data_IF_102778376944
#
_entry.id   IF_102778376944
#
_cell.length_a   1.000
_cell.length_b   1.000
_cell.length_c   1.000
_cell.angle_alpha   90.00
_cell.angle_beta   90.00
_cell.angle_gamma   90.00
#
_symmetry.space_group_name_H-M   'P 1'
#
loop_
_entity.id
_entity.type
_entity.pdbx_description
1 polymer ?
#
# COMPACT_ATOMS: atom_id res chain seq x y z
N UNK A 1 11.50 30.59 9.12
CA UNK A 1 11.81 29.58 8.52
C UNK A 1 12.99 29.31 7.64
N UNK A 2 14.14 29.19 7.77
CA UNK A 2 15.14 29.47 6.42
C UNK A 2 14.26 28.59 5.00
N UNK A 3 14.51 28.89 3.67
CA UNK A 3 14.00 27.78 3.20
C UNK A 3 14.34 26.42 2.72
N UNK A 4 15.79 26.76 3.02
CA UNK A 4 16.29 24.98 3.12
C UNK A 4 16.03 24.20 3.56
N UNK A 5 15.60 24.49 5.32
CA UNK A 5 15.40 24.08 6.65
C UNK A 5 14.17 23.50 5.90
N UNK A 6 13.11 23.98 5.39
CA UNK A 6 11.64 23.38 5.37
C UNK A 6 11.85 21.96 4.20
N UNK A 7 13.06 22.24 3.07
CA UNK A 7 13.31 21.32 1.86
C UNK A 7 13.77 19.78 2.88
N UNK A 8 14.68 20.18 4.19
CA UNK A 8 15.19 19.21 4.63
C UNK A 8 14.27 18.04 5.51
N UNK A 9 13.01 19.23 6.30
CA UNK A 9 11.95 18.71 6.90
C UNK A 9 11.32 17.46 5.96
N UNK A 10 10.89 18.37 4.84
CA UNK A 10 10.18 17.58 4.21
C UNK A 10 10.86 16.02 3.49
N UNK A 11 12.31 16.13 3.71
CA UNK A 11 12.45 14.97 2.69
C UNK A 11 12.75 14.06 3.90
N UNK A 12 13.12 14.27 5.40
CA UNK A 12 13.16 14.05 6.23
C UNK A 12 11.80 12.83 6.70
N UNK A 13 10.30 13.79 6.79
CA UNK A 13 9.35 13.14 7.13
C UNK A 13 9.05 12.35 5.73
N UNK A 14 9.28 12.62 4.69
CA UNK A 14 9.02 11.23 3.32
C UNK A 14 9.85 10.17 3.65
N UNK A 15 11.11 10.50 4.24
CA UNK A 15 11.83 8.69 4.80
C UNK A 15 11.54 8.20 6.11
N UNK A 16 10.57 8.95 6.53
CA UNK A 16 10.21 8.22 7.75
C UNK A 16 8.82 7.66 7.51
N UNK A 17 7.95 8.28 6.63
CA UNK A 17 6.79 7.50 5.66
C UNK A 17 7.21 6.12 5.52
N UNK A 18 8.57 6.67 4.36
CA UNK A 18 9.10 4.87 3.79
C UNK A 18 9.44 4.28 4.78
N UNK A 19 9.83 4.58 6.07
CA UNK A 19 10.53 3.28 7.20
C UNK A 19 8.94 2.69 7.53
N UNK A 20 7.71 3.43 8.05
CA UNK A 20 6.96 2.80 8.25
C UNK A 20 6.51 2.06 7.54
N UNK A 21 6.05 2.06 6.23
CA UNK A 21 6.00 1.12 5.03
C UNK A 21 6.40 -0.23 4.78
N UNK A 22 7.85 0.31 4.77
CA UNK A 22 8.92 -0.55 4.44
C UNK A 22 8.87 -1.73 5.89
N UNK A 23 9.02 -1.73 7.18
CA UNK A 23 7.97 -2.06 9.08
C UNK A 23 7.04 -3.14 8.63
N UNK A 24 6.12 -2.05 8.38
CA UNK A 24 5.12 -2.55 7.63
C UNK A 24 4.78 -4.08 6.64
N UNK A 25 5.74 -3.68 5.71
CA UNK A 25 6.02 -4.54 4.28
C UNK A 25 6.67 -5.60 5.11
N UNK A 26 7.40 -5.72 5.90
CA UNK A 26 8.88 -6.66 6.66
C UNK A 26 7.75 -7.40 7.77
N UNK A 27 6.98 -6.66 8.32
CA UNK A 27 5.95 -7.84 9.63
C UNK A 27 5.13 -8.50 8.74
N UNK A 28 4.90 -8.31 8.04
CA UNK A 28 4.08 -9.22 6.75
C UNK A 28 4.79 -10.23 6.14
N UNK A 29 5.71 -10.34 6.03
CA UNK A 29 6.88 -11.04 4.95
C UNK A 29 6.15 -12.56 5.00
N UNK A 30 6.04 -12.93 6.42
CA UNK A 30 5.24 -14.55 6.32
C UNK A 30 3.44 -14.59 6.33
N UNK A 31 3.12 -13.46 6.47
CA UNK A 31 1.09 -13.18 6.23
C UNK A 31 1.41 -13.84 4.36
N UNK A 32 0.41 -14.78 4.78
CA UNK A 32 -0.38 -15.79 3.68
C UNK A 32 -1.01 -14.63 3.42
N UNK A 33 -0.99 -14.50 1.59
CA UNK A 33 -1.88 -13.42 0.60
C UNK A 33 -1.54 -11.91 1.03
N UNK A 34 -0.90 -11.58 1.38
CA UNK A 34 -0.40 -10.13 1.87
C UNK A 34 0.40 -9.42 0.70
N UNK A 35 -0.15 -8.38 0.41
CA UNK A 35 0.23 -7.75 -0.83
C UNK A 35 1.12 -6.19 -0.20
N UNK A 36 2.36 -6.40 -0.63
CA UNK A 36 3.41 -5.44 -0.35
C UNK A 36 2.89 -3.84 -0.75
N UNK A 37 3.02 -2.96 -0.26
CA UNK A 37 2.83 -1.81 -0.15
C UNK A 37 4.36 -0.43 -0.61
N UNK A 38 3.79 -0.21 -1.46
CA UNK A 38 4.75 0.45 -1.83
C UNK A 38 4.30 2.54 -2.18
N UNK A 39 5.72 3.11 -1.72
CA UNK A 39 5.62 4.63 -1.50
C UNK A 39 6.21 4.87 -2.73
N UNK A 40 4.96 6.28 -3.86
CA UNK A 40 5.51 6.99 -4.37
C UNK A 40 5.95 8.57 -4.05
N UNK A 41 7.04 9.19 -4.40
CA UNK A 41 7.09 10.22 -4.01
C UNK A 41 7.14 11.18 -5.28
N UNK A 42 6.67 12.70 -5.20
CA UNK A 42 6.32 13.59 -6.14
C UNK A 42 7.13 14.55 -5.57
N UNK A 43 8.46 15.28 -6.40
CA UNK A 43 8.53 16.63 -6.35
C UNK A 43 7.88 17.68 -6.54
N UNK A 44 7.59 18.72 -5.33
CA UNK A 44 6.42 19.75 -5.55
C UNK A 44 7.21 20.84 -6.00
N UNK A 45 7.14 21.37 -7.16
CA UNK A 45 7.39 22.50 -7.59
C UNK A 45 6.20 23.77 -7.25
N UNK A 46 6.98 24.79 -6.85
CA UNK A 46 6.00 25.52 -6.71
C UNK A 46 5.46 26.88 -7.91
N UNK A 47 4.09 26.80 -7.65
CA UNK A 47 3.66 27.09 -8.82
C UNK A 47 3.90 28.68 -9.72
N UNK A 48 4.66 28.26 -10.52
CA UNK A 48 4.99 29.85 -11.46
C UNK A 48 3.94 30.71 -11.91
N UNK A 49 2.93 30.22 -11.97
CA UNK A 49 1.52 30.15 -12.63
C UNK A 49 0.94 31.70 -12.54
N UNK A 50 0.57 32.01 -11.15
CA UNK A 50 -0.03 32.32 -9.61
C UNK A 50 0.58 33.96 -9.63
N UNK A 51 1.79 34.39 -10.24
CA UNK A 51 2.65 35.55 -10.47
C UNK A 51 2.90 35.81 -11.45
N UNK A 52 2.19 35.45 -12.76
CA UNK A 52 2.39 36.68 -13.61
C UNK A 52 0.83 36.82 -14.44
N UNK A 53 -0.17 37.41 -13.39
CA UNK A 53 -1.03 38.34 -14.18
C UNK A 53 0.00 39.84 -14.54
N UNK A 54 -0.07 39.73 -15.62
CA UNK A 54 0.82 41.00 -16.50
C UNK A 54 -0.28 42.34 -15.79
N UNK A 55 0.25 43.04 -15.11
CA UNK A 55 -0.19 43.96 -14.94
C UNK A 55 -0.97 44.70 -16.08
N UNK A 56 -2.55 44.53 -16.49
CA UNK A 56 -2.86 45.34 -17.62
C UNK A 56 -2.40 46.50 -17.91
N UNK A 57 -1.48 46.95 -18.65
CA UNK A 57 -0.99 48.24 -19.47
C UNK A 57 -2.39 49.36 -19.62
N UNK A 58 -2.56 50.16 -18.84
CA UNK A 58 -3.87 51.44 -18.96
C UNK A 58 -2.99 52.38 -20.22
N UNK A 59 -3.84 52.19 -21.38
CA UNK A 59 -2.98 52.76 -22.57
C UNK A 59 -2.83 54.42 -22.04
N UNK A 60 -1.81 54.56 -22.45
CA UNK A 60 -1.82 56.19 -22.15
C UNK A 60 -0.68 56.82 -21.05
N UNK A 61 -0.34 55.41 -20.07
CA UNK A 61 1.21 55.47 -19.39
C UNK A 61 2.23 55.23 -19.46
N UNK A 62 3.31 55.52 -19.79
CA UNK A 62 4.54 54.95 -19.97
C UNK A 62 5.09 54.69 -18.80
N UNK A 63 4.48 54.74 -17.71
CA UNK A 63 4.82 54.40 -16.17
C UNK A 63 4.34 53.15 -16.14
N UNK A 64 5.76 52.06 -15.76
CA UNK A 64 5.49 50.62 -15.25
C UNK A 64 5.59 51.25 -13.51
N UNK A 65 4.77 50.60 -13.30
CA UNK A 65 3.89 51.72 -11.85
C UNK A 65 5.06 50.48 -10.88
N UNK A 66 6.19 49.47 -11.03
CA UNK A 66 7.68 49.43 -10.20
C UNK A 66 8.13 48.89 -11.27
N UNK A 67 9.04 49.86 -11.43
CA UNK A 67 10.40 49.61 -12.75
C UNK A 67 10.40 48.44 -12.67
N UNK A 68 10.78 47.13 -13.52
CA UNK A 68 11.83 46.11 -13.04
C UNK A 68 13.15 46.30 -12.84
N UNK A 69 12.77 46.41 -11.50
CA UNK A 69 14.25 46.28 -10.41
C UNK A 69 14.82 44.46 -10.60
N UNK A 70 15.88 44.86 -11.72
CA UNK A 70 16.15 42.93 -11.75
C UNK A 70 16.45 43.15 -9.95
N UNK A 71 15.48 41.88 -9.33
CA UNK A 71 15.84 41.35 -8.11
C UNK A 71 17.43 40.77 -7.76
N UNK A 72 18.51 41.73 -7.84
CA UNK A 72 19.66 41.88 -7.67
C UNK A 72 19.65 40.40 -6.51
N UNK A 73 18.99 40.05 -5.42
CA UNK A 73 19.00 38.86 -4.74
C UNK A 73 18.24 37.79 -5.16
N UNK A 74 17.56 37.72 -6.09
CA UNK A 74 16.92 36.51 -6.44
C UNK A 74 16.14 36.15 -6.19
N UNK A 75 15.59 37.15 -4.81
CA UNK A 75 14.45 36.77 -3.84
C UNK A 75 12.71 36.75 -3.74
N UNK A 76 13.03 37.06 -4.90
CA UNK A 76 11.23 37.17 -5.21
C UNK A 76 10.70 35.60 -5.61
N UNK A 77 10.44 35.26 -4.73
CA UNK A 77 9.44 33.56 -4.45
C UNK A 77 10.11 32.48 -5.21
N UNK A 78 11.49 32.45 -4.47
CA UNK A 78 11.99 30.96 -4.60
C UNK A 78 11.53 30.29 -3.92
N UNK A 79 10.35 29.60 -4.27
CA UNK A 79 9.74 28.40 -3.40
C UNK A 79 10.54 27.35 -3.68
N UNK A 80 11.56 26.90 -2.83
CA UNK A 80 12.03 25.54 -3.18
C UNK A 80 11.61 24.60 -3.23
N UNK A 81 11.66 23.88 -4.34
CA UNK A 81 11.37 22.28 -4.39
C UNK A 81 11.32 21.27 -3.36
N UNK A 82 10.25 20.93 -3.06
CA UNK A 82 10.18 20.01 -1.87
C UNK A 82 9.51 18.52 -2.43
N UNK A 83 10.01 17.52 -1.42
CA UNK A 83 10.19 15.86 -1.57
C UNK A 83 9.11 15.47 -0.96
N UNK A 84 7.92 15.77 -1.43
CA UNK A 84 6.45 14.68 -0.41
C UNK A 84 6.18 13.25 -0.72
N UNK A 85 5.44 12.27 0.28
CA UNK A 85 5.12 11.38 -0.19
C UNK A 85 3.82 11.64 -1.01
N UNK A 86 3.47 11.37 -2.09
CA UNK A 86 2.16 11.53 -2.80
C UNK A 86 1.43 10.30 -3.04
N UNK A 87 1.31 8.99 -3.24
CA UNK A 87 0.98 8.41 -2.70
C UNK A 87 1.78 6.80 -2.11
N UNK A 88 0.40 5.91 -1.55
CA UNK A 88 0.89 4.55 -1.46
C UNK A 88 0.11 3.68 -1.88
N UNK A 89 0.62 2.93 -2.50
CA UNK A 89 0.09 1.51 -3.89
C UNK A 89 0.51 0.57 -3.07
N UNK A 90 -0.74 0.02 -3.08
CA UNK A 90 -0.60 -2.13 -2.68
C UNK A 90 -0.12 -2.68 -4.44
N UNK A 91 1.26 -3.25 -4.54
CA UNK A 91 1.48 -4.35 -5.58
C UNK A 91 0.70 -5.20 -5.65
N UNK A 92 -0.24 -5.78 -6.58
CA UNK A 92 -1.03 -7.04 -6.47
C UNK A 92 -0.50 -7.74 -7.36
N UNK A 93 0.82 -7.98 -7.84
CA UNK A 93 1.40 -9.31 -7.83
C UNK A 93 1.20 -10.51 -7.01
N UNK A 94 1.39 -11.52 -7.90
CA UNK A 94 1.36 -12.71 -7.30
C UNK A 94 2.78 -13.34 -6.27
N UNK A 95 2.41 -13.54 -5.35
CA UNK A 95 3.45 -14.49 -4.57
C UNK A 95 3.49 -15.33 -4.85
N UNK A 96 4.59 -16.38 -4.38
CA UNK A 96 5.12 -17.62 -4.21
C UNK A 96 3.85 -18.99 -3.67
N UNK A 97 3.67 -20.11 -4.77
CA UNK A 97 2.68 -20.50 -4.05
C UNK A 97 3.54 -21.89 -3.42
N UNK A 98 3.20 -22.23 -1.97
CA UNK A 98 3.89 -22.83 -0.95
C UNK A 98 3.01 -24.05 -1.09
N UNK A 99 3.60 -25.41 -1.09
CA UNK A 99 2.84 -26.43 -0.70
C UNK A 99 2.80 -26.81 0.26
N UNK A 100 1.63 -27.26 0.66
CA UNK A 100 1.51 -27.89 2.47
C UNK A 100 1.56 -29.28 2.81
N UNK A 101 0.61 -29.71 1.45
CA UNK A 101 -0.16 -30.82 1.39
C UNK A 101 -1.47 -30.88 2.31
N UNK A 102 -1.95 -29.70 2.88
CA UNK A 102 -2.91 -29.36 3.83
C UNK A 102 -4.04 -29.45 2.70
N UNK A 103 -5.33 -30.25 3.01
CA UNK A 103 -6.34 -30.01 1.85
C UNK A 103 -6.85 -28.72 1.85
N UNK A 104 -7.51 -28.00 3.23
CA UNK A 104 -7.58 -26.81 3.13
C UNK A 104 -7.14 -25.82 2.86
N UNK A 105 -6.12 -25.54 2.85
CA UNK A 105 -5.42 -24.62 2.41
C UNK A 105 -4.94 -24.64 0.61
N UNK A 106 -5.85 -23.52 0.13
CA UNK A 106 -6.10 -23.49 -1.81
C UNK A 106 -5.86 -22.16 -2.09
N UNK A 107 -4.70 -21.95 -3.19
CA UNK A 107 -4.30 -21.05 -3.69
C UNK A 107 -5.06 -20.58 -4.90
N UNK A 108 -5.05 -19.69 -4.99
CA UNK A 108 -5.52 -19.20 -6.83
C UNK A 108 -4.62 -18.68 -7.39
N UNK A 109 -4.33 -19.31 -8.66
CA UNK A 109 -3.00 -18.95 -9.89
C UNK A 109 -3.88 -18.13 -10.72
N UNK A 110 -3.26 -17.10 -10.87
CA UNK A 110 -3.60 -16.13 -11.51
C UNK A 110 -4.27 -14.97 -10.95
N UNK A 111 -5.16 -14.15 -11.71
CA UNK A 111 -6.23 -13.01 -11.04
C UNK A 111 -7.51 -13.87 -10.45
N UNK A 112 -7.46 -12.86 -9.07
CA UNK A 112 -8.89 -13.26 -8.21
C UNK A 112 -8.52 -13.23 -6.55
N UNK A 113 -9.57 -13.24 -6.36
CA UNK A 113 -9.45 -13.28 -4.67
C UNK A 113 -10.83 -13.90 -3.82
N UNK A 114 -10.55 -14.68 -2.85
CA UNK A 114 -11.41 -15.28 -2.08
C UNK A 114 -12.93 -13.98 -1.71
N UNK A 115 -14.08 -14.81 -1.43
CA UNK A 115 -14.39 -13.38 -0.21
C UNK A 115 -15.49 -14.35 0.40
N UNK A 116 -15.32 -13.15 1.90
CA UNK A 116 -15.11 -13.72 3.36
C UNK A 116 -16.43 -12.97 3.57
N UNK A 117 -16.74 -13.11 4.36
CA UNK A 117 -17.96 -12.57 5.13
C UNK A 117 -17.14 -11.94 6.83
N UNK A 118 -17.24 -10.95 6.81
CA UNK A 118 -16.97 -10.29 8.62
C UNK A 118 -18.07 -9.78 8.78
N UNK A 119 -18.17 -9.14 10.54
CA UNK A 119 -18.44 -8.41 10.76
C UNK A 119 -19.20 -6.94 10.30
N UNK A 120 -18.25 -6.66 9.55
CA UNK A 120 -18.51 -5.14 9.20
C UNK A 120 -18.39 -5.58 7.48
N UNK A 121 -19.24 -6.58 7.12
CA UNK A 121 -19.48 -7.11 6.23
C UNK A 121 -18.78 -7.86 5.29
N UNK A 122 -18.85 -7.61 3.55
CA UNK A 122 -18.35 -8.50 2.62
C UNK A 122 -16.82 -8.11 1.89
N UNK A 123 -15.66 -8.65 2.33
CA UNK A 123 -14.37 -8.29 2.00
C UNK A 123 -13.78 -9.41 0.91
N UNK A 124 -12.57 -9.41 0.15
CA UNK A 124 -12.04 -10.17 -0.74
C UNK A 124 -10.53 -10.52 0.19
N UNK A 125 -10.13 -11.25 0.11
CA UNK A 125 -9.00 -11.73 0.74
C UNK A 125 -8.13 -12.55 -0.28
N UNK A 126 -6.57 -12.53 -0.32
CA UNK A 126 -5.65 -13.92 -0.86
C UNK A 126 -5.36 -14.84 0.09
N UNK A 127 -5.47 -14.65 1.10
CA UNK A 127 -5.08 -15.65 2.59
C UNK A 127 -5.98 -17.06 2.08
N UNK A 128 -5.56 -17.94 1.42
CA UNK A 128 -5.94 -19.21 1.21
C UNK A 128 -5.95 -20.11 2.24
N UNK A 129 -5.19 -20.02 3.45
CA UNK A 129 -5.21 -20.60 4.63
C UNK A 129 -6.67 -20.67 5.73
N UNK A 130 -7.38 -21.98 4.98
CA UNK A 130 -8.85 -21.96 5.77
C UNK A 130 -8.65 -23.44 6.62
N UNK A 131 -9.53 -22.93 7.65
CA UNK A 131 -10.06 -23.83 8.89
C UNK A 131 -11.66 -24.23 8.85
N UNK A 132 -11.62 -25.35 9.53
CA UNK A 132 -13.32 -25.56 10.24
C UNK A 132 -13.58 -25.01 11.60
N UNK A 133 -14.69 -24.21 11.46
CA UNK A 133 -15.13 -24.18 12.58
C UNK A 133 -15.41 -25.09 13.26
N UNK A 134 -16.65 -24.94 14.84
CA UNK A 134 -17.23 -25.98 15.22
C UNK A 134 -18.57 -26.73 14.44
N UNK A 135 -19.14 -25.70 13.80
CA UNK A 135 -19.85 -26.07 12.49
C UNK A 135 -19.67 -26.46 11.28
N UNK A 136 -18.58 -26.39 11.38
CA UNK A 136 -18.25 -27.00 10.10
C UNK A 136 -17.95 -26.34 8.73
N UNK A 137 -17.94 -24.93 9.27
CA UNK A 137 -17.99 -24.05 7.92
C UNK A 137 -16.76 -23.43 7.81
N UNK A 138 -15.95 -23.55 6.61
CA UNK A 138 -15.13 -22.61 6.37
C UNK A 138 -14.42 -21.68 6.48
N UNK A 139 -13.73 -21.25 7.49
CA UNK A 139 -13.16 -20.02 7.77
C UNK A 139 -11.52 -19.65 7.80
N UNK A 140 -11.19 -18.34 7.63
CA UNK A 140 -10.23 -18.18 8.07
C UNK A 140 -9.35 -18.30 8.99
N UNK A 141 -8.22 -18.20 9.41
CA UNK A 141 -7.42 -18.38 10.74
C UNK A 141 -8.16 -17.30 11.92
N UNK A 142 -9.03 -16.08 11.07
CA UNK A 142 -8.90 -15.02 11.93
C UNK A 142 -10.86 -15.09 12.34
N UNK A 143 -11.17 -16.40 12.15
CA UNK A 143 -12.58 -16.57 11.92
C UNK A 143 -13.81 -16.16 11.14
N UNK A 144 -13.38 -15.65 10.28
CA UNK A 144 -14.20 -15.11 8.77
C UNK A 144 -14.75 -16.44 7.93
N UNK A 145 -15.69 -15.99 7.80
CA UNK A 145 -16.84 -17.14 7.01
C UNK A 145 -16.08 -17.17 5.81
N UNK A 146 -15.65 -18.33 4.84
CA UNK A 146 -15.22 -18.25 3.23
C UNK A 146 -16.96 -18.85 2.64
N UNK A 147 -16.82 -17.56 1.33
CA UNK A 147 -18.29 -17.87 0.78
C UNK A 147 -18.04 -18.50 -0.51
N UNK A 148 -19.37 -18.69 -1.18
CA UNK A 148 -19.49 -19.97 -2.17
C UNK A 148 -19.81 -18.66 -3.14
N UNK A 149 -19.84 -19.07 -4.48
CA UNK A 149 -20.12 -18.20 -5.72
C UNK A 149 -21.68 -17.41 -5.22
N UNK A 150 -22.52 -17.88 -4.66
CA UNK A 150 -23.70 -17.58 -4.38
C UNK A 150 -23.93 -16.62 -3.26
N UNK A 151 -22.52 -15.99 -2.20
CA UNK A 151 -22.03 -15.85 -1.44
C UNK A 151 -23.24 -16.18 0.21
N UNK A 152 -23.28 -17.63 0.04
CA UNK A 152 -23.22 -18.16 1.42
C UNK A 152 -22.51 -18.85 2.15
N UNK A 153 -22.06 -19.25 3.15
CA UNK A 153 -20.98 -19.65 3.72
C UNK A 153 -21.07 -21.05 3.44
N UNK A 154 -19.92 -21.39 3.12
CA UNK A 154 -19.43 -22.69 2.61
C UNK A 154 -19.50 -23.47 4.06
N UNK A 155 -20.45 -24.43 3.95
CA UNK A 155 -20.25 -25.69 5.44
C UNK A 155 -19.87 -27.49 4.44
N UNK A 156 -19.48 -27.78 5.38
CA UNK A 156 -18.52 -29.00 4.62
C UNK A 156 -19.94 -30.29 5.85
N UNK A 157 -20.40 -30.69 5.02
CA UNK A 157 -21.37 -32.10 5.72
C UNK A 157 -20.63 -32.69 6.59
N UNK A 158 -21.38 -33.09 7.65
CA UNK A 158 -20.85 -33.61 8.79
C UNK A 158 -21.08 -35.27 8.92
N UNK A 159 -20.18 -36.21 8.78
CA UNK A 159 -20.04 -36.99 9.07
C UNK A 159 -19.91 -37.97 7.67
N UNK A 160 -19.73 -39.44 7.34
CA UNK A 160 -18.96 -40.22 5.86
C UNK A 160 -17.31 -41.09 6.02
N UNK A 161 -17.57 -41.56 5.38
CA UNK A 161 -16.82 -42.76 6.09
C UNK A 161 -15.29 -41.71 4.93
N UNK A 162 -15.38 -41.17 4.07
CA UNK A 162 -14.41 -40.62 3.45
C UNK A 162 -14.30 -38.90 3.93
N UNK A 163 -12.99 -38.18 4.63
CA UNK A 163 -12.80 -37.24 4.98
C UNK A 163 -12.03 -36.30 4.11
N UNK A 164 -11.48 -37.12 3.10
CA UNK A 164 -10.86 -36.42 1.87
C UNK A 164 -11.28 -35.38 1.36
N UNK A 165 -11.15 -34.26 2.09
CA UNK A 165 -11.37 -32.66 0.93
C UNK A 165 -10.35 -32.57 0.00
N UNK A 166 -11.12 -32.12 -1.46
CA UNK A 166 -10.58 -31.92 -2.76
C UNK A 166 -11.11 -30.60 -3.03
N UNK A 167 -10.89 -29.63 -3.67
CA UNK A 167 -10.70 -28.61 -4.34
C UNK A 167 -10.11 -29.09 -6.11
N UNK A 168 -10.95 -28.83 -6.85
CA UNK A 168 -10.71 -29.17 -8.46
C UNK A 168 -10.35 -27.68 -8.90
N UNK A 169 -9.84 -27.74 -9.68
CA UNK A 169 -9.07 -26.47 -10.77
C UNK A 169 -10.07 -25.14 -10.84
N UNK A 170 -11.37 -25.68 -11.04
CA UNK A 170 -12.41 -24.46 -11.18
C UNK A 170 -13.36 -24.13 -10.07
N UNK A 171 -12.23 -24.37 -8.46
CA UNK A 171 -12.70 -23.97 -7.69
C UNK A 171 -13.88 -24.96 -6.59
N UNK A 172 -14.32 -25.54 -7.31
CA UNK A 172 -15.28 -27.03 -7.15
C UNK A 172 -14.50 -27.42 -6.02
N UNK A 173 -15.48 -27.21 -4.61
CA UNK A 173 -14.84 -28.42 -3.59
C UNK A 173 -15.89 -29.74 -3.37
N UNK A 174 -15.05 -30.37 -2.95
CA UNK A 174 -15.61 -31.94 -2.68
C UNK A 174 -15.57 -32.50 -1.56
N UNK A 175 -16.14 -33.56 -1.17
CA UNK A 175 -15.86 -34.31 0.02
C UNK A 175 -16.00 -35.85 -0.29
N UNK A 176 -15.08 -36.51 -0.58
CA UNK A 176 -15.05 -37.65 -1.18
C UNK A 176 -15.37 -37.36 -2.28
N UNK A 177 -16.69 -37.76 -3.11
CA UNK A 177 -17.09 -37.77 -4.61
C UNK A 177 -18.36 -36.86 -4.33
N UNK A 178 -18.71 -36.36 -3.16
CA UNK A 178 -19.49 -35.48 -3.05
C UNK A 178 -19.43 -34.07 -3.04
N UNK A 179 -20.31 -33.00 -4.50
CA UNK A 179 -20.29 -32.23 -4.42
C UNK A 179 -20.50 -31.20 -3.01
N UNK A 180 -19.85 -30.00 -2.67
CA UNK A 180 -19.95 -29.48 -1.33
C UNK A 180 -20.96 -27.85 -2.10
N UNK A 181 -19.37 -27.34 -2.32
CA UNK A 181 -19.63 -25.95 -3.30
C UNK A 181 -19.12 -25.61 -3.90
N UNK A 182 -19.13 -24.36 -4.64
CA UNK A 182 -18.13 -23.54 -5.68
C UNK A 182 -17.63 -22.02 -5.27
N UNK A 183 -16.11 -22.47 -4.53
CA UNK A 183 -15.72 -21.28 -4.01
C UNK A 183 -16.19 -20.27 -4.74
N UNK A 184 -16.26 -18.98 -4.12
CA UNK A 184 -16.40 -17.29 -4.65
C UNK A 184 -15.24 -17.01 -5.16
N UNK A 185 -14.86 -17.12 -6.57
CA UNK A 185 -13.35 -15.97 -6.74
C UNK A 185 -13.80 -14.84 -7.34
N UNK A 186 -13.53 -13.86 -6.96
CA UNK A 186 -14.21 -12.16 -7.57
C UNK A 186 -12.51 -11.64 -7.88
N UNK A 187 -12.56 -11.21 -9.04
CA UNK A 187 -12.10 -9.72 -8.84
C UNK A 187 -12.67 -7.80 -9.22
N UNK A 188 -12.53 -7.31 -8.63
CA UNK A 188 -12.88 -5.75 -8.71
C UNK A 188 -12.79 -5.58 -10.31
N UNK A 189 -14.23 -4.96 -10.62
CA UNK A 189 -14.69 -4.86 -11.79
C UNK A 189 -13.93 -3.30 -12.34
N UNK A 190 -13.88 -2.46 -11.56
CA UNK A 190 -12.84 -1.07 -11.79
C UNK A 190 -11.18 -1.59 -12.08
N UNK A 191 -10.91 -2.57 -12.05
CA UNK A 191 -9.38 -2.88 -11.36
C UNK A 191 -8.85 -3.03 -10.02
N UNK A 192 -7.78 -3.67 -10.13
CA UNK A 192 -7.09 -3.90 -9.04
C UNK A 192 -6.55 -2.79 -8.26
N UNK A 193 -6.09 -1.59 -8.22
CA UNK A 193 -6.06 -0.64 -7.92
C UNK A 193 -6.91 -0.13 -7.33
N UNK A 194 -8.63 -0.08 -7.66
CA UNK A 194 -9.66 0.44 -6.84
C UNK A 194 -10.02 -0.09 -5.11
N UNK A 195 -9.05 -1.43 -5.34
CA UNK A 195 -8.97 -2.35 -4.06
C UNK A 195 -8.62 -1.48 -2.57
N UNK A 196 -9.14 -1.19 -1.74
CA UNK A 196 -8.86 -0.49 -0.57
C UNK A 196 -8.37 -1.68 1.09
N UNK A 197 -7.03 -1.48 0.93
CA UNK A 197 -6.51 -2.21 2.02
C UNK A 197 -7.14 -2.13 3.55
N UNK A 198 -7.59 -3.29 4.45
CA UNK A 198 -8.88 -2.68 5.78
C UNK A 198 -7.44 -3.26 6.75
N UNK A 199 -6.62 -4.25 6.45
CA UNK A 199 -5.76 -5.03 7.03
C UNK A 199 -5.87 -6.42 7.48
N UNK A 200 -5.51 -6.70 8.25
CA UNK A 200 -5.50 -8.35 8.38
C UNK A 200 -5.56 -9.63 6.76
N UNK A 201 -5.25 -8.72 5.59
CA UNK A 201 -4.93 -9.18 4.48
C UNK A 201 -6.27 -9.44 4.02
N UNK A 202 -7.04 -8.31 4.51
CA UNK A 202 -8.52 -8.19 4.02
C UNK A 202 -8.50 -6.78 2.18
N UNK A 203 -8.98 -7.00 1.39
CA UNK A 203 -9.55 -5.77 0.89
C UNK A 203 -10.70 -5.11 0.71
N UNK A 204 -11.32 -4.65 0.39
CA UNK A 204 -12.52 -3.74 0.04
C UNK A 204 -12.37 -3.60 -1.07
N UNK A 205 -14.00 -3.65 -2.06
CA UNK A 205 -14.16 -3.84 -3.25
C UNK A 205 -15.17 -2.91 -3.59
N UNK A 206 -15.71 -2.04 -4.56
CA UNK A 206 -16.92 -1.78 -4.87
C UNK A 206 -17.65 -2.78 -5.16
N UNK A 207 -17.32 -2.39 -6.84
CA UNK A 207 -18.14 -3.78 -7.57
C UNK A 207 -17.73 -4.60 -7.90
N UNK A 208 -17.60 -5.82 -7.65
CA UNK A 208 -16.65 -7.24 -7.89
C UNK A 208 -17.72 -8.03 -8.91
N UNK A 209 -16.52 -8.67 -9.86
CA UNK A 209 -17.35 -9.56 -10.88
C UNK A 209 -17.03 -10.88 -10.43
N UNK A 210 -17.66 -12.00 -10.57
CA UNK A 210 -16.73 -13.20 -10.42
C UNK A 210 -15.85 -13.78 -11.80
N UNK A 211 -14.97 -14.67 -11.79
CA UNK A 211 -14.03 -15.22 -12.19
C UNK A 211 -14.45 -16.05 -13.26
N UNK A 212 -14.77 -16.38 -14.11
CA UNK A 212 -15.15 -17.01 -15.37
C UNK A 212 -14.60 -18.70 -15.22
N UNK A 213 -13.17 -18.35 -15.48
CA UNK A 213 -12.37 -19.60 -15.18
C UNK A 213 -11.28 -19.30 -14.29
N UNK A 214 -11.60 -19.93 -12.96
CA UNK A 214 -10.77 -19.68 -12.16
C UNK A 214 -9.91 -20.50 -11.85
N UNK A 215 -8.47 -20.63 -11.47
CA UNK A 215 -7.70 -21.46 -11.33
C UNK A 215 -7.01 -21.80 -10.15
N UNK A 216 -7.43 -22.73 -9.19
CA UNK A 216 -7.66 -22.84 -7.71
C UNK A 216 -6.62 -23.92 -7.72
N UNK A 217 -5.64 -24.09 -6.75
CA UNK A 217 -4.83 -25.37 -6.51
C UNK A 217 -5.04 -25.60 -5.29
N UNK A 218 -5.16 -26.70 -4.71
CA UNK A 218 -5.52 -27.52 -3.40
C UNK A 218 -3.60 -27.92 -2.78
N UNK A 219 -3.89 -27.54 -1.69
CA UNK A 219 -2.68 -28.16 -1.26
C UNK A 219 -1.33 -27.28 -0.52
N UNK A 220 -2.04 -26.04 -0.82
CA UNK A 220 -0.74 -24.95 -1.01
C UNK A 220 -1.82 -23.23 -0.50
N UNK A 221 -0.93 -22.35 -0.33
CA UNK A 221 -1.58 -21.75 0.04
C UNK A 221 -0.51 -20.01 -0.55
N UNK A 222 -0.88 -18.92 -1.43
CA UNK A 222 -0.03 -18.09 -1.57
C UNK A 222 0.82 -17.33 -0.55
N UNK A 223 1.96 -17.46 -0.56
CA UNK A 223 2.43 -16.63 0.27
C UNK A 223 2.84 -14.93 0.29
N UNK A 224 3.35 -14.13 1.35
CA UNK A 224 3.62 -12.97 0.74
C UNK A 224 4.21 -12.56 -0.75
N UNK A 225 4.51 -11.60 -1.37
CA UNK A 225 4.70 -11.09 -2.32
C UNK A 225 5.97 -9.78 -1.79
N UNK A 226 6.26 -9.73 -0.38
CA UNK A 226 7.43 -9.22 -0.41
C UNK A 226 8.69 -9.79 -0.07
N UNK A 227 9.93 -9.44 -0.18
CA UNK A 227 11.20 -9.90 -0.31
C UNK A 227 11.65 -9.49 1.04
N UNK A 228 11.76 -10.19 2.14
CA UNK A 228 12.07 -9.79 3.37
C UNK A 228 13.23 -9.14 3.26
N UNK A 229 14.73 -9.80 2.71
CA UNK A 229 15.79 -9.45 2.93
C UNK A 229 16.15 -7.78 2.04
N UNK A 230 15.31 -7.87 1.09
CA UNK A 230 15.50 -6.48 -0.07
C UNK A 230 14.74 -5.44 0.75
N UNK A 231 13.85 -5.95 1.19
CA UNK A 231 13.19 -4.91 2.52
C UNK A 231 14.00 -4.51 3.44
N UNK A 232 14.81 -5.32 4.16
CA UNK A 232 15.63 -5.20 5.08
C UNK A 232 16.55 -3.81 4.71
N UNK A 233 17.57 -3.92 3.18
CA UNK A 233 18.50 -3.65 2.82
C UNK A 233 17.72 -1.98 2.38
N UNK A 234 16.80 -1.90 1.98
CA UNK A 234 15.95 -0.82 1.70
C UNK A 234 15.16 -0.51 3.22
N UNK A 235 15.28 -0.46 3.89
CA UNK A 235 15.03 -0.11 5.67
C UNK A 235 16.47 0.64 5.91
N UNK A 236 17.75 -0.29 6.11
CA UNK A 236 18.74 0.52 6.18
C UNK A 236 19.22 1.97 5.04
N UNK A 237 18.87 1.74 3.88
CA UNK A 237 19.34 3.02 3.26
C UNK A 237 18.26 4.08 3.66
N UNK A 238 17.07 4.11 4.18
CA UNK A 238 15.99 4.98 4.46
C UNK A 238 16.45 5.87 5.78
N UNK A 239 17.04 4.57 6.82
CA UNK A 239 17.44 5.33 8.23
C UNK A 239 18.82 6.14 8.49
N UNK A 240 19.88 5.63 7.14
CA UNK A 240 20.66 6.17 6.65
C UNK A 240 20.52 7.85 6.27
N UNK A 241 19.48 7.68 5.15
CA UNK A 241 18.93 8.98 4.67
C UNK A 241 18.70 9.72 5.27
N UNK A 242 17.71 9.49 6.25
CA UNK A 242 16.90 10.06 7.60
C UNK A 242 18.00 10.84 8.67
N UNK A 243 18.86 9.75 9.13
CA UNK A 243 20.38 10.15 9.98
C UNK A 243 21.07 11.35 9.12
N UNK A 244 21.39 11.24 7.72
CA UNK A 244 22.09 12.36 7.12
C UNK A 244 21.15 13.71 6.88
N UNK A 245 20.17 13.54 6.85
CA UNK A 245 19.50 14.79 7.27
C UNK A 245 19.01 15.26 8.21
N UNK A 246 18.78 14.41 9.37
CA UNK A 246 18.80 15.24 10.77
C UNK A 246 20.48 15.72 11.18
N UNK A 247 21.18 15.20 11.11
CA UNK A 247 22.78 15.65 11.08
C UNK A 247 22.59 17.26 9.45
N UNK A 248 22.53 17.31 9.25
CA UNK A 248 22.55 18.54 8.04
C UNK A 248 21.59 19.35 9.08
N UNK A 249 20.46 19.41 8.99
CA UNK A 249 19.43 20.20 10.05
C UNK A 249 19.93 20.71 11.49
N UNK A 250 20.73 20.12 12.34
CA UNK A 250 22.00 19.86 13.16
C UNK A 250 22.94 21.03 13.20
N UNK A 251 23.68 21.08 11.66
CA UNK A 251 24.53 21.75 11.49
C UNK A 251 24.34 23.15 10.70
N UNK A 252 23.21 23.10 10.36
CA UNK A 252 22.55 24.28 10.19
C UNK A 252 22.33 25.39 10.52
N UNK A 253 21.09 24.41 12.11
CA UNK A 253 21.09 25.30 13.43
C UNK A 253 22.21 25.43 13.89
N UNK A 254 22.97 25.19 14.22
CA UNK A 254 24.68 25.66 15.05
C UNK A 254 25.51 26.92 13.61
N UNK A 255 25.46 27.18 12.83
CA UNK A 255 25.82 27.76 11.61
C UNK A 255 24.83 29.01 11.90
N UNK A 256 23.26 28.79 12.54
CA UNK A 256 22.09 29.97 12.88
C UNK A 256 22.63 30.68 14.28
N UNK A 257 22.96 29.80 14.84
CA UNK A 257 23.08 30.00 16.51
C UNK A 257 24.65 30.98 16.55
N UNK A 258 25.32 30.46 15.99
CA UNK A 258 26.91 31.43 15.69
C UNK A 258 26.97 32.39 15.18
N UNK A 259 26.02 32.76 13.70
CA UNK A 259 25.94 34.03 13.29
C UNK A 259 25.16 35.01 14.15
N UNK A 260 24.02 34.45 14.96
CA UNK A 260 23.54 35.43 15.21
C UNK A 260 24.05 35.78 17.22
N UNK A 261 25.35 34.83 17.37
CA UNK A 261 26.30 35.15 18.19
C UNK A 261 26.83 36.20 18.19
N UNK A 262 27.63 35.90 16.71
CA UNK A 262 28.69 36.91 16.22
C UNK A 262 28.25 38.12 15.89
N UNK A 263 26.83 38.55 15.78
CA UNK A 263 25.93 39.88 15.28
C UNK A 263 25.93 40.56 16.63
N UNK A 264 25.49 39.70 17.68
CA UNK A 264 25.46 40.11 19.04
C UNK A 264 26.74 40.78 19.65
N UNK A 265 27.28 40.42 19.36
CA UNK A 265 28.96 40.80 19.69
C UNK A 265 29.25 42.15 19.21
N UNK A 266 28.94 42.53 18.22
CA UNK A 266 29.47 43.85 17.10
C UNK A 266 28.25 44.64 17.25
N UNK A 267 27.10 44.67 17.95
CA UNK A 267 25.90 46.25 18.42
C UNK A 267 26.18 45.78 19.39
#
# INVERSE_FOLDING_TARGET
MRQGEFALVSGAQGQEQLMEVLTNNLANVDTPGFKKDRVTFKTYMPHKELLVKKPETRPGTNITPWGEFPDPWGMAGQDVPHSGVDQIHVRYSQGMIRQTGNPLDMAINGDGFFRVSTPNGTFLTRNGRFTLDQTSTLVTHEGYKVLDQKGEPIRLPVGGKDLTIRVRADGSLFKGNQFVAKLGIYVPKDGVQTLSKMGEGLFKSGKIDPVAKPRVMDGGYETSNVNGTAEMVRMIQAMRAFQTHVQVMKAMNELTNRTVNDISIIA
#
